data_IF_081783571946
#
_entry.id   IF_081783571946
#
_cell.length_a   1.000
_cell.length_b   1.000
_cell.length_c   1.000
_cell.angle_alpha   90.00
_cell.angle_beta   90.00
_cell.angle_gamma   90.00
#
_symmetry.space_group_name_H-M   'P 1'
#
loop_
_entity.id
_entity.type
_entity.pdbx_description
1 polymer ?
#
# COMPACT_ATOMS: atom_id res chain seq x y z
N UNK A 1 12.63 64.66 19.60
CA UNK A 1 14.58 64.80 18.81
C UNK A 1 14.96 65.60 19.70
N UNK A 2 16.33 65.36 19.52
CA UNK A 2 17.28 66.30 20.66
C UNK A 2 18.38 66.69 19.93
N UNK A 3 19.02 67.63 19.91
CA UNK A 3 20.28 68.18 19.50
C UNK A 3 21.13 67.74 18.79
N UNK A 4 21.49 66.73 19.45
CA UNK A 4 22.22 65.66 19.72
C UNK A 4 22.14 64.40 19.06
N UNK A 5 20.72 64.65 18.30
CA UNK A 5 20.66 62.88 17.75
C UNK A 5 20.96 62.70 16.10
N UNK A 6 22.05 61.86 15.91
CA UNK A 6 22.51 62.00 14.69
C UNK A 6 21.22 61.72 13.22
N UNK A 7 21.99 61.25 12.72
CA UNK A 7 20.31 60.89 11.62
C UNK A 7 20.04 58.98 11.74
N UNK A 8 20.99 58.39 12.45
CA UNK A 8 20.75 56.86 12.45
C UNK A 8 19.98 56.98 13.79
N UNK A 9 20.21 57.65 15.06
CA UNK A 9 19.44 57.86 15.74
C UNK A 9 18.05 58.43 15.98
N UNK A 10 17.70 59.51 14.75
CA UNK A 10 16.75 60.08 14.07
C UNK A 10 15.70 58.93 13.66
N UNK A 11 16.50 58.22 12.39
CA UNK A 11 15.50 56.78 11.94
C UNK A 11 15.18 55.49 13.08
N UNK A 12 16.14 55.59 14.37
CA UNK A 12 15.81 54.77 14.98
C UNK A 12 14.24 55.09 16.03
N UNK A 13 14.52 56.79 15.88
CA UNK A 13 13.35 57.31 16.94
C UNK A 13 11.94 57.30 15.95
N UNK A 14 12.17 57.31 14.43
CA UNK A 14 10.87 56.75 13.63
C UNK A 14 10.58 55.70 13.96
N UNK A 15 11.00 54.37 13.97
CA UNK A 15 10.49 53.23 14.00
C UNK A 15 9.98 53.28 15.30
N UNK A 16 10.10 53.93 16.30
CA UNK A 16 9.30 53.87 17.37
C UNK A 16 8.15 54.77 17.50
N UNK A 17 7.80 55.52 16.58
CA UNK A 17 6.42 56.00 16.32
C UNK A 17 5.08 55.40 15.57
N UNK A 18 4.25 55.28 16.21
CA UNK A 18 2.78 54.86 16.00
C UNK A 18 2.57 55.75 14.80
N UNK A 19 1.42 55.09 14.15
CA UNK A 19 0.06 55.90 13.70
C UNK A 19 -0.53 56.27 14.83
N UNK A 20 -2.00 56.85 14.56
CA UNK A 20 -2.68 57.21 15.12
C UNK A 20 -3.53 56.05 15.86
N UNK A 21 -3.46 55.14 14.65
CA UNK A 21 -4.01 53.94 14.91
C UNK A 21 -3.51 52.52 15.35
N UNK A 22 -2.21 53.19 15.86
CA UNK A 22 -1.21 52.23 16.42
C UNK A 22 -0.19 50.63 15.88
N UNK A 23 -0.07 51.56 14.24
CA UNK A 23 0.19 50.45 13.80
C UNK A 23 2.23 51.33 13.70
N UNK A 24 2.40 50.23 13.35
CA UNK A 24 4.59 50.41 13.37
C UNK A 24 4.92 51.17 12.04
N UNK A 25 5.41 51.99 11.93
CA UNK A 25 6.84 52.28 10.63
C UNK A 25 8.00 51.73 10.65
N UNK A 26 8.27 51.39 9.52
CA UNK A 26 9.49 50.69 9.48
C UNK A 26 10.79 52.31 8.81
N UNK A 27 11.91 52.29 9.58
CA UNK A 27 12.33 53.60 9.11
C UNK A 27 13.62 53.59 9.15
N UNK A 28 14.73 53.91 8.05
CA UNK A 28 15.98 53.71 7.70
C UNK A 28 16.60 54.64 7.20
N UNK A 29 17.94 55.21 7.63
CA UNK A 29 18.72 56.34 7.00
C UNK A 29 19.60 55.51 6.17
N UNK A 30 20.07 55.72 5.01
CA UNK A 30 20.76 55.02 4.22
C UNK A 30 21.96 56.41 3.79
N UNK A 31 23.25 56.31 4.76
CA UNK A 31 24.24 57.25 4.91
C UNK A 31 25.29 57.46 3.59
N UNK A 32 24.93 56.42 2.89
CA UNK A 32 25.93 56.79 1.67
C UNK A 32 24.84 57.53 1.04
N UNK A 33 24.23 57.66 0.51
CA UNK A 33 23.59 58.36 -0.32
C UNK A 33 22.14 59.75 0.73
N UNK A 34 22.67 59.82 1.58
CA UNK A 34 21.87 60.77 2.78
C UNK A 34 20.69 60.82 2.38
N UNK A 35 19.74 59.78 2.56
CA UNK A 35 18.06 59.28 2.26
C UNK A 35 17.60 58.60 3.37
N UNK A 36 16.59 59.08 3.99
CA UNK A 36 15.55 58.51 4.56
C UNK A 36 14.36 57.08 3.94
N UNK A 37 14.32 56.21 4.28
CA UNK A 37 13.56 55.61 4.12
C UNK A 37 12.49 55.10 5.18
N UNK A 38 11.16 55.57 4.78
CA UNK A 38 9.80 54.95 5.63
C UNK A 38 9.00 54.50 4.99
N UNK A 39 8.56 53.26 5.65
CA UNK A 39 7.30 52.61 4.90
C UNK A 39 6.63 52.08 5.91
N UNK A 40 5.12 52.07 5.64
CA UNK A 40 4.52 51.12 6.24
C UNK A 40 4.71 49.35 6.63
N UNK A 41 4.51 48.84 8.18
CA UNK A 41 5.06 47.27 8.17
C UNK A 41 3.75 46.55 7.54
N UNK A 42 2.68 47.16 6.50
CA UNK A 42 1.68 46.44 5.99
C UNK A 42 1.11 46.56 4.49
N UNK A 43 1.07 46.07 3.86
CA UNK A 43 0.35 46.86 2.52
C UNK A 43 -1.13 47.48 2.50
N UNK A 44 -1.75 47.55 1.41
CA UNK A 44 -3.05 47.88 1.41
C UNK A 44 -3.11 49.46 1.86
N UNK A 45 -4.30 50.21 1.18
CA UNK A 45 -4.78 51.33 1.39
C UNK A 45 -4.85 51.96 2.50
N UNK A 46 -5.26 51.31 3.67
CA UNK A 46 -5.49 51.16 4.65
C UNK A 46 -3.85 51.69 5.65
N UNK A 47 -3.33 50.96 5.41
CA UNK A 47 -1.82 50.95 5.63
C UNK A 47 -1.17 52.30 5.23
N UNK A 48 -1.61 53.21 4.67
CA UNK A 48 -0.58 54.76 4.00
C UNK A 48 -0.90 55.27 5.59
N UNK A 49 0.08 56.43 5.43
CA UNK A 49 0.22 57.25 6.23
C UNK A 49 0.82 58.47 5.93
N UNK A 50 0.96 59.57 7.18
CA UNK A 50 1.59 60.51 7.05
C UNK A 50 1.67 61.27 8.51
N UNK A 51 3.19 61.60 7.54
CA UNK A 51 4.12 62.11 8.82
C UNK A 51 3.71 63.67 9.13
N UNK A 52 3.10 64.04 10.76
CA UNK A 52 3.28 65.15 11.00
C UNK A 52 4.11 65.74 11.95
N UNK A 53 4.44 67.19 12.25
CA UNK A 53 5.44 67.38 13.32
C UNK A 53 4.60 68.89 13.56
N UNK A 54 5.11 69.23 15.16
CA UNK A 54 4.81 70.32 15.25
C UNK A 54 5.83 71.28 15.11
N UNK A 55 6.91 70.76 14.64
CA UNK A 55 8.27 72.18 13.91
C UNK A 55 8.35 70.96 12.47
N UNK A 56 7.62 71.28 11.98
CA UNK A 56 7.14 71.17 10.31
C UNK A 56 8.83 71.40 9.20
N UNK A 57 9.24 72.69 9.85
CA UNK A 57 11.32 72.75 9.41
C UNK A 57 11.83 71.81 9.54
N UNK A 58 11.93 71.23 10.74
CA UNK A 58 12.47 70.08 10.81
C UNK A 58 11.95 68.95 9.89
N UNK A 59 11.05 68.53 9.70
CA UNK A 59 10.68 67.59 8.44
C UNK A 59 10.95 67.95 7.62
N UNK A 60 10.69 68.96 6.69
CA UNK A 60 11.38 69.53 5.54
C UNK A 60 12.90 69.57 5.18
N UNK A 61 13.80 70.03 6.66
CA UNK A 61 15.39 69.58 6.26
C UNK A 61 15.78 68.42 6.57
N UNK A 62 14.96 67.20 6.98
CA UNK A 62 15.27 65.70 6.88
C UNK A 62 14.78 65.40 5.33
N UNK A 63 13.99 66.13 4.68
CA UNK A 63 13.59 65.59 3.25
C UNK A 63 12.29 64.55 3.51
N UNK A 64 11.80 64.75 4.71
CA UNK A 64 10.58 63.37 4.86
C UNK A 64 9.53 64.33 5.17
N UNK A 65 8.87 65.75 5.13
CA UNK A 65 7.75 66.23 5.44
C UNK A 65 6.93 65.88 4.16
N UNK A 66 5.34 65.84 3.62
CA UNK A 66 4.81 65.54 3.14
C UNK A 66 5.04 66.11 1.42
N UNK A 67 5.53 67.92 2.30
CA UNK A 67 5.95 68.82 0.80
C UNK A 67 7.19 69.13 0.28
N UNK A 68 8.16 67.59 0.78
CA UNK A 68 9.60 67.63 0.41
C UNK A 68 10.06 66.71 0.49
N UNK A 69 9.58 65.33 0.36
CA UNK A 69 9.72 64.14 -0.13
C UNK A 69 9.87 63.80 -1.10
N UNK A 70 10.96 63.25 -1.46
CA UNK A 70 11.04 63.00 -2.87
C UNK A 70 10.68 61.73 -3.61
N UNK A 71 9.82 60.77 -2.84
CA UNK A 71 9.41 59.68 -4.06
C UNK A 71 8.35 59.41 -2.42
N UNK A 72 7.45 59.09 -3.00
CA UNK A 72 5.87 58.66 -2.34
C UNK A 72 5.27 57.62 -3.40
N UNK A 73 5.07 56.43 -2.34
CA UNK A 73 4.35 55.07 -3.25
C UNK A 73 2.91 55.19 -2.25
N UNK A 74 2.08 55.34 -2.52
CA UNK A 74 0.43 55.24 -1.55
C UNK A 74 0.10 54.00 -1.11
N UNK A 75 -0.28 53.71 -0.29
CA UNK A 75 -0.82 52.19 -0.09
C UNK A 75 -1.90 51.56 -0.86
N UNK A 76 -1.93 50.99 -1.65
CA UNK A 76 -3.06 50.56 -2.48
C UNK A 76 -3.34 48.98 -2.01
N UNK A 77 -4.64 48.70 -2.26
CA UNK A 77 -5.51 47.13 -2.42
C UNK A 77 -4.89 46.67 -3.56
N UNK A 78 -4.44 45.38 -3.53
CA UNK A 78 -4.52 44.49 -4.47
C UNK A 78 -5.98 44.21 -5.14
N UNK A 79 -6.04 44.25 -6.18
CA UNK A 79 -7.41 43.83 -7.13
C UNK A 79 -7.69 43.13 -8.18
N UNK A 80 -7.99 41.96 -8.09
CA UNK A 80 -8.28 40.70 -9.10
C UNK A 80 -9.65 41.04 -9.71
N UNK A 81 -10.18 40.74 -10.79
CA UNK A 81 -11.59 40.26 -11.37
C UNK A 81 -11.32 39.12 -11.85
N UNK A 82 -11.95 37.87 -11.01
CA UNK A 82 -12.31 36.50 -11.08
C UNK A 82 -13.96 36.20 -11.57
N UNK A 83 -14.67 35.66 -12.45
CA UNK A 83 -15.65 35.55 -13.25
C UNK A 83 -16.66 36.85 -13.36
N UNK A 84 -15.91 38.00 -13.51
CA UNK A 84 -16.12 39.23 -13.82
C UNK A 84 -16.57 40.02 -12.53
N UNK A 85 -16.29 39.37 -11.57
CA UNK A 85 -16.81 40.08 -10.11
C UNK A 85 -15.57 40.84 -9.51
N UNK A 86 -15.23 42.04 -9.49
CA UNK A 86 -14.16 42.47 -8.43
C UNK A 86 -13.90 42.31 -7.14
N UNK A 87 -13.18 41.34 -6.89
CA UNK A 87 -12.04 41.57 -5.65
C UNK A 87 -11.13 42.20 -4.78
N UNK A 88 -11.20 42.80 -4.01
CA UNK A 88 -10.16 43.39 -3.13
C UNK A 88 -9.65 42.79 -2.20
N UNK A 89 -7.92 43.25 -1.41
CA UNK A 89 -7.68 42.76 -0.41
C UNK A 89 -6.29 43.57 -0.07
N UNK A 90 -6.25 43.74 1.13
CA UNK A 90 -5.11 44.22 1.56
C UNK A 90 -3.51 44.07 1.51
N UNK A 91 -3.64 42.76 1.33
CA UNK A 91 -2.60 41.53 0.86
C UNK A 91 -2.50 41.23 -0.56
N UNK A 92 -1.53 40.47 -1.35
CA UNK A 92 -1.22 39.81 -2.73
C UNK A 92 -1.87 38.72 -2.55
N UNK A 93 -2.82 38.48 -1.85
CA UNK A 93 -3.30 37.04 -1.67
C UNK A 93 -5.09 37.36 -1.24
N UNK A 94 -5.91 36.16 -2.29
CA UNK A 94 -7.01 36.02 -2.34
C UNK A 94 -7.54 34.73 -1.82
N UNK A 95 -8.72 34.76 -0.60
CA UNK A 95 -9.05 33.35 -0.34
C UNK A 95 -10.43 33.66 -0.80
N UNK A 96 -11.13 32.65 -1.90
CA UNK A 96 -12.34 32.65 -2.69
C UNK A 96 -12.78 31.19 -2.86
N UNK A 97 -14.23 31.03 -2.83
CA UNK A 97 -13.91 29.40 -2.74
C UNK A 97 -13.43 28.49 -2.49
N UNK A 98 -12.45 28.56 -1.57
CA UNK A 98 -11.22 27.29 -1.28
C UNK A 98 -10.58 27.55 -1.45
N UNK A 99 -10.12 28.42 -3.12
CA UNK A 99 -8.84 28.53 -3.13
C UNK A 99 -8.23 30.10 -3.15
N UNK A 100 -7.26 29.74 -2.63
CA UNK A 100 -5.68 30.67 -2.29
C UNK A 100 -5.11 31.06 -3.81
N UNK A 101 -5.49 32.22 -4.43
CA UNK A 101 -4.92 33.02 -5.04
C UNK A 101 -3.93 34.23 -4.64
N UNK A 102 -2.79 33.45 -5.14
CA UNK A 102 -1.74 34.91 -4.58
C UNK A 102 -1.10 35.38 -6.01
N UNK A 103 -1.34 36.68 -5.82
CA UNK A 103 -0.71 37.58 -7.19
C UNK A 103 0.60 38.14 -7.61
N UNK A 104 0.98 38.41 -7.94
CA UNK A 104 2.48 38.51 -8.55
C UNK A 104 3.05 39.67 -9.20
N UNK A 105 2.06 39.87 -10.06
CA UNK A 105 2.29 41.06 -11.00
C UNK A 105 1.13 41.21 -11.84
N UNK A 106 0.58 42.65 -12.51
CA UNK A 106 -0.92 42.67 -13.24
C UNK A 106 -0.46 42.01 -14.46
N UNK A 107 -1.75 41.20 -14.72
CA UNK A 107 -1.91 40.36 -16.16
C UNK A 107 -2.01 41.43 -17.23
N UNK A 108 -1.54 41.42 -18.27
CA UNK A 108 -1.49 41.64 -19.87
C UNK A 108 -3.32 41.18 -20.30
N UNK A 109 -3.46 40.04 -20.16
CA UNK A 109 -4.33 39.39 -20.46
C UNK A 109 -5.20 38.53 -19.43
N UNK A 110 -6.53 37.61 -19.96
CA UNK A 110 -7.09 37.02 -19.38
C UNK A 110 -6.21 35.53 -19.30
N UNK A 111 -6.58 35.22 -18.11
CA UNK A 111 -5.83 33.86 -17.64
C UNK A 111 -7.12 32.85 -17.21
N UNK A 112 -7.32 31.96 -17.59
CA UNK A 112 -7.96 30.78 -17.66
C UNK A 112 -7.47 29.81 -16.22
N UNK A 113 -8.15 30.10 -14.77
CA UNK A 113 -8.03 28.80 -13.77
C UNK A 113 -8.83 27.77 -14.43
N UNK A 114 -7.74 26.57 -14.54
CA UNK A 114 -8.95 24.96 -14.16
C UNK A 114 -8.19 24.22 -12.98
N UNK A 115 -9.66 23.84 -12.35
CA UNK A 115 -9.52 23.09 -11.36
C UNK A 115 -9.96 21.98 -11.52
N UNK A 116 -9.14 20.60 -11.27
CA UNK A 116 -9.68 19.84 -11.41
C UNK A 116 -9.30 18.73 -9.93
N UNK A 117 -10.28 17.81 -9.71
CA UNK A 117 -9.74 17.06 -8.84
C UNK A 117 -8.80 16.32 -9.04
N UNK A 118 -7.68 16.23 -7.79
CA UNK A 118 -6.72 14.84 -7.90
C UNK A 118 -6.80 13.25 -7.44
N UNK A 119 -7.20 12.70 -8.61
CA UNK A 119 -7.89 11.25 -9.03
C UNK A 119 -6.46 10.42 -8.35
N UNK A 120 -5.14 10.90 -8.14
CA UNK A 120 -3.78 9.78 -8.21
C UNK A 120 -3.75 9.14 -7.41
N UNK A 121 -3.94 9.80 -6.16
CA UNK A 121 -3.88 9.20 -4.53
C UNK A 121 -4.60 8.14 -4.24
N UNK A 122 -5.87 8.31 -4.36
CA UNK A 122 -7.07 7.39 -4.63
C UNK A 122 -7.51 6.27 -5.28
N UNK A 123 -6.67 6.22 -6.64
CA UNK A 123 -6.31 5.86 -7.89
C UNK A 123 -5.48 4.65 -7.41
N UNK A 124 -4.46 4.92 -7.06
CA UNK A 124 -2.84 4.10 -6.62
C UNK A 124 -3.58 3.29 -5.39
N UNK A 125 -3.86 3.77 -4.46
CA UNK A 125 -4.53 2.55 -3.03
C UNK A 125 -5.54 1.93 -3.42
N UNK A 126 -6.44 1.79 -4.50
CA UNK A 126 -7.65 1.24 -5.30
C UNK A 126 -6.81 0.27 -6.22
N UNK A 127 -5.88 0.85 -6.90
CA UNK A 127 -5.04 -0.35 -8.06
C UNK A 127 -3.83 -1.10 -6.66
N UNK A 128 -3.29 -0.88 -5.75
CA UNK A 128 -3.02 -1.43 -5.04
C UNK A 128 -3.70 -2.80 -4.01
N UNK A 129 -4.80 -2.43 -3.73
CA UNK A 129 -5.80 -2.89 -3.61
C UNK A 129 -6.15 -4.44 -4.35
N UNK A 130 -6.33 -4.22 -5.58
CA UNK A 130 -6.99 -5.20 -6.78
C UNK A 130 -5.03 -6.11 -7.11
N UNK A 131 -4.04 -5.22 -7.01
CA UNK A 131 -3.15 -6.03 -7.21
C UNK A 131 -2.48 -6.93 -5.63
N UNK A 132 -2.92 -6.92 -4.51
CA UNK A 132 -3.06 -7.62 -3.18
C UNK A 132 -3.76 -9.05 -3.58
N UNK A 133 -4.73 -8.57 -4.46
CA UNK A 133 -6.13 -9.20 -4.15
C UNK A 133 -5.59 -10.65 -4.96
N UNK A 134 -5.35 -9.97 -6.26
CA UNK A 134 -4.77 -10.51 -7.49
C UNK A 134 -3.69 -11.71 -7.31
N UNK A 135 -2.41 -11.22 -6.34
CA UNK A 135 -1.59 -12.00 -6.17
C UNK A 135 -2.24 -13.11 -5.23
N UNK A 136 -3.38 -13.12 -4.11
CA UNK A 136 -4.15 -13.83 -3.39
C UNK A 136 -4.93 -15.12 -4.53
N UNK A 137 -5.56 -15.01 -5.01
CA UNK A 137 -6.01 -15.31 -6.06
C UNK A 137 -5.46 -16.24 -6.93
N UNK A 138 -4.66 -15.61 -7.78
CA UNK A 138 -3.92 -16.22 -8.70
C UNK A 138 -3.25 -17.30 -8.04
N UNK A 139 -2.37 -17.37 -7.02
CA UNK A 139 -2.19 -18.02 -6.23
C UNK A 139 -2.77 -19.18 -5.77
N UNK A 140 -4.21 -19.21 -5.51
CA UNK A 140 -5.09 -20.22 -5.04
C UNK A 140 -5.71 -20.69 -6.08
N UNK A 141 -5.87 -19.71 -7.10
CA UNK A 141 -6.21 -20.61 -8.70
C UNK A 141 -5.21 -22.06 -8.87
N UNK A 142 -3.67 -21.44 -8.81
CA UNK A 142 -2.93 -22.55 -9.17
C UNK A 142 -2.44 -23.36 -8.41
N UNK A 143 -2.53 -23.13 -7.12
CA UNK A 143 -2.62 -24.35 -5.85
C UNK A 143 -4.12 -25.48 -6.15
N UNK A 144 -4.95 -24.93 -6.49
CA UNK A 144 -6.25 -25.52 -6.57
C UNK A 144 -6.52 -26.40 -7.72
N UNK A 145 -5.68 -25.75 -8.88
CA UNK A 145 -5.54 -26.13 -10.33
C UNK A 145 -4.06 -27.07 -10.67
N UNK A 146 -3.49 -27.37 -9.83
CA UNK A 146 -2.42 -27.92 -9.86
C UNK A 146 -2.13 -29.28 -10.73
N UNK A 147 -1.23 -29.45 -11.02
CA UNK A 147 -1.12 -31.14 -11.98
C UNK A 147 -1.28 -32.60 -10.87
N UNK A 148 -1.95 -33.50 -11.21
CA UNK A 148 -2.06 -34.57 -10.95
C UNK A 148 -1.05 -35.25 -10.63
N UNK A 149 -0.35 -35.55 -9.17
CA UNK A 149 0.81 -36.48 -8.77
C UNK A 149 0.70 -37.50 -8.38
N UNK A 150 -0.70 -38.29 -8.70
CA UNK A 150 -1.18 -39.46 -8.14
C UNK A 150 -0.21 -40.05 -8.15
N UNK A 151 0.69 -40.41 -9.47
CA UNK A 151 1.51 -41.45 -9.88
C UNK A 151 2.99 -41.30 -9.36
N UNK A 152 3.47 -40.38 -8.29
CA UNK A 152 4.77 -40.20 -7.73
C UNK A 152 3.84 -40.54 -6.42
N UNK A 153 5.01 -41.51 -5.52
CA UNK A 153 4.39 -42.00 -4.76
C UNK A 153 5.59 -41.15 -3.54
N UNK A 154 5.59 -40.96 -2.14
CA UNK A 154 6.65 -41.18 -1.28
C UNK A 154 8.05 -42.39 -1.59
N UNK A 155 9.24 -41.37 -1.69
CA UNK A 155 10.29 -41.82 -1.71
C UNK A 155 10.92 -42.96 -0.34
N UNK A 156 10.97 -44.27 -0.48
CA UNK A 156 11.50 -44.71 0.43
C UNK A 156 13.66 -44.49 0.45
N UNK A 157 14.19 -44.76 1.17
CA UNK A 157 15.38 -44.23 1.69
C UNK A 157 16.13 -45.14 1.00
N UNK A 158 15.60 -46.02 0.11
CA UNK A 158 16.54 -46.94 -0.63
C UNK A 158 16.26 -46.87 -2.11
N UNK A 159 15.06 -45.67 -2.43
CA UNK A 159 14.49 -45.01 -3.71
C UNK A 159 15.46 -44.11 -3.87
N UNK A 160 15.58 -43.50 -2.26
CA UNK A 160 16.52 -41.70 -2.89
C UNK A 160 17.61 -42.38 -2.84
N UNK A 161 17.97 -42.97 -2.34
CA UNK A 161 19.98 -43.59 -2.72
C UNK A 161 19.87 -44.20 -4.44
N UNK A 162 19.43 -44.66 -4.93
CA UNK A 162 19.19 -45.05 -5.88
C UNK A 162 18.84 -43.74 -6.86
N UNK A 163 18.42 -42.78 -6.87
CA UNK A 163 18.59 -41.67 -7.52
C UNK A 163 19.24 -40.49 -7.24
N UNK A 164 19.73 -39.47 -8.29
CA UNK A 164 20.55 -38.26 -7.88
C UNK A 164 19.69 -37.45 -7.16
N UNK A 165 20.41 -36.13 -6.73
CA UNK A 165 19.48 -35.18 -5.52
C UNK A 165 18.90 -34.26 -6.19
N UNK A 166 18.87 -34.41 -7.52
CA UNK A 166 17.89 -33.36 -8.25
C UNK A 166 16.86 -34.52 -8.76
N UNK A 167 17.04 -35.45 -9.22
CA UNK A 167 15.73 -36.36 -9.34
C UNK A 167 14.88 -36.56 -8.42
N UNK A 168 15.40 -36.58 -6.69
CA UNK A 168 14.68 -37.03 -5.76
C UNK A 168 13.61 -35.60 -5.19
N UNK A 169 14.59 -34.38 -5.66
CA UNK A 169 13.80 -32.94 -5.02
C UNK A 169 12.55 -32.49 -6.13
N UNK A 170 13.07 -32.99 -7.24
CA UNK A 170 11.85 -32.70 -8.91
C UNK A 170 10.73 -33.83 -8.44
N UNK A 171 10.84 -35.10 -7.87
CA UNK A 171 9.69 -35.94 -7.34
C UNK A 171 8.85 -35.45 -6.12
N UNK A 172 10.02 -35.09 -5.17
CA UNK A 172 8.98 -34.67 -4.02
C UNK A 172 8.68 -33.29 -4.29
N UNK A 173 9.22 -32.58 -4.97
CA UNK A 173 8.44 -31.40 -5.10
C UNK A 173 6.65 -31.36 -6.21
N UNK A 174 7.05 -32.48 -7.17
CA UNK A 174 5.67 -32.87 -7.73
C UNK A 174 4.37 -33.30 -6.92
N UNK A 175 5.27 -33.89 -5.80
CA UNK A 175 4.01 -34.67 -4.62
C UNK A 175 3.93 -33.47 -4.32
N UNK A 176 4.59 -32.63 -3.21
CA UNK A 176 4.02 -31.28 -2.85
C UNK A 176 3.46 -30.25 -3.28
N UNK A 177 3.64 -29.94 -4.70
CA UNK A 177 2.43 -29.26 -5.95
C UNK A 177 0.93 -29.77 -5.66
N UNK A 178 0.87 -31.15 -6.01
CA UNK A 178 0.17 -31.52 -6.21
C UNK A 178 -1.18 -31.84 -5.18
N UNK A 179 -0.39 -31.82 -3.78
CA UNK A 179 -1.22 -31.60 -2.36
C UNK A 179 -2.40 -31.03 -2.15
N UNK A 180 -2.60 -29.83 -3.07
CA UNK A 180 -3.47 -29.07 -2.21
C UNK A 180 -4.76 -29.04 -3.74
N UNK A 181 -4.22 -29.96 -4.86
CA UNK A 181 -5.06 -29.76 -6.17
C UNK A 181 -6.29 -30.20 -5.59
N UNK A 182 -7.21 -29.45 -6.32
CA UNK A 182 -9.20 -30.04 -5.67
C UNK A 182 -8.86 -29.74 -4.49
N UNK A 183 -8.28 -29.33 -3.47
CA UNK A 183 -8.77 -28.99 -2.25
C UNK A 183 -9.82 -28.05 -1.97
N UNK A 184 -10.79 -28.59 -0.95
CA UNK A 184 -11.79 -27.87 -0.40
C UNK A 184 -11.80 -26.89 0.30
N UNK A 185 -11.03 -26.84 1.18
CA UNK A 185 -10.55 -25.51 1.96
C UNK A 185 -10.21 -23.99 0.51
N UNK A 186 -9.02 -24.08 -0.12
CA UNK A 186 -8.82 -23.60 -1.51
C UNK A 186 -10.29 -23.30 -1.67
N UNK A 187 -11.32 -23.95 -2.10
CA UNK A 187 -12.71 -23.62 -3.69
C UNK A 187 -13.46 -22.82 -2.30
N UNK A 188 -13.41 -22.98 -0.99
CA UNK A 188 -14.35 -22.39 -0.41
C UNK A 188 -13.41 -20.94 -0.63
N UNK A 189 -12.38 -21.10 0.07
CA UNK A 189 -11.78 -19.91 0.53
C UNK A 189 -11.62 -18.74 -0.73
N UNK A 190 -11.77 -19.80 -2.15
CA UNK A 190 -11.59 -18.50 -3.48
C UNK A 190 -12.96 -18.04 -3.85
N UNK A 191 -14.21 -19.16 -3.14
CA UNK A 191 -15.36 -19.10 -3.72
C UNK A 191 -15.98 -17.36 -2.45
N UNK A 192 -15.72 -17.21 -1.52
CA UNK A 192 -15.88 -16.51 -0.40
C UNK A 192 -15.45 -15.31 -1.37
N UNK A 193 -14.19 -15.27 -1.26
CA UNK A 193 -13.33 -14.21 -1.72
C UNK A 193 -13.88 -13.56 -3.50
N UNK A 194 -14.32 -14.25 -4.28
CA UNK A 194 -14.87 -14.16 -5.75
C UNK A 194 -16.15 -13.56 -5.41
N UNK A 195 -17.02 -14.33 -4.57
CA UNK A 195 -18.76 -14.16 -3.97
C UNK A 195 -18.66 -12.81 -3.50
N UNK A 196 -17.47 -12.25 -2.47
CA UNK A 196 -17.55 -10.89 -1.74
C UNK A 196 -17.52 -9.87 -3.03
N UNK A 197 -16.39 -10.07 -4.43
CA UNK A 197 -15.93 -9.05 -5.11
C UNK A 197 -17.13 -8.72 -6.07
N UNK A 198 -17.71 -10.35 -6.00
CA UNK A 198 -19.47 -9.61 -7.20
C UNK A 198 -20.28 -8.76 -5.98
N UNK A 199 -20.39 -9.01 -5.17
CA UNK A 199 -21.64 -7.92 -4.59
C UNK A 199 -21.62 -6.30 -4.81
N UNK A 200 -23.20 -6.39 -4.54
CA UNK A 200 -23.35 -4.67 -5.03
C UNK A 200 -23.31 -4.28 -3.89
N UNK A 201 -22.75 -3.12 -3.44
CA UNK A 201 -22.29 -2.35 -2.19
C UNK A 201 -23.31 -1.17 -2.07
N UNK A 202 -24.04 -0.90 -1.02
CA UNK A 202 -25.03 0.86 -1.47
C UNK A 202 -23.94 1.24 -0.39
N UNK A 203 -23.56 2.58 -1.23
CA UNK A 203 -23.28 3.90 -1.01
C UNK A 203 -24.12 5.25 -1.16
N UNK A 204 -24.00 6.17 -0.68
CA UNK A 204 -24.47 7.70 -0.30
C UNK A 204 -23.45 8.06 -1.60
N UNK A 205 -24.55 8.58 -2.76
CA UNK A 205 -24.08 9.52 -3.70
C UNK A 205 -24.73 10.79 -3.58
N UNK A 206 -23.92 11.90 -4.28
CA UNK A 206 -24.42 12.95 -4.42
C UNK A 206 -25.98 13.00 -5.18
N UNK A 207 -26.32 11.91 -5.73
CA UNK A 207 -28.02 11.83 -6.14
C UNK A 207 -28.61 10.87 -5.41
N UNK A 208 -28.06 10.24 -4.33
CA UNK A 208 -28.79 9.99 -3.26
C UNK A 208 -28.15 8.12 -2.63
N UNK A 209 -29.00 7.22 -2.02
CA UNK A 209 -28.29 5.99 -2.22
C UNK A 209 -28.58 5.35 -3.27
N UNK A 210 -27.16 4.33 -3.53
CA UNK A 210 -27.51 3.42 -5.05
C UNK A 210 -26.74 2.27 -4.87
N UNK A 211 -26.69 1.49 -4.84
CA UNK A 211 -26.01 -0.08 -5.12
C UNK A 211 -25.39 -0.15 -6.17
N UNK A 212 -23.70 0.19 -5.87
CA UNK A 212 -22.79 0.25 -7.14
C UNK A 212 -21.89 -1.38 -7.16
N UNK A 213 -21.75 -1.35 -7.57
CA UNK A 213 -20.27 -2.70 -8.17
C UNK A 213 -19.00 -2.61 -8.72
N UNK A 214 -18.37 -3.34 -8.94
CA UNK A 214 -16.81 -3.12 -9.24
C UNK A 214 -16.67 -2.58 -10.78
N UNK A 215 -17.84 -3.32 -11.92
CA UNK A 215 -17.96 -3.17 -13.38
C UNK A 215 -18.14 -1.51 -13.67
N UNK A 216 -18.88 -0.81 -12.09
CA UNK A 216 -19.27 0.16 -12.66
C UNK A 216 -18.24 1.72 -12.38
N UNK A 217 -16.76 1.13 -11.82
CA UNK A 217 -16.00 2.02 -11.88
C UNK A 217 -14.55 0.91 -12.58
N UNK A 218 -15.18 0.14 -14.27
CA UNK A 218 -14.41 -0.36 -14.58
C UNK A 218 -13.18 -1.35 -14.78
N UNK A 219 -13.83 -1.87 -13.23
CA UNK A 219 -12.94 -3.04 -12.13
C UNK A 219 -13.40 -4.29 -12.94
N UNK A 220 -12.84 -5.09 -13.85
CA UNK A 220 -13.31 -6.08 -14.53
C UNK A 220 -12.56 -7.64 -14.63
N UNK A 221 -13.39 -9.02 -14.31
CA UNK A 221 -13.00 -10.17 -14.49
C UNK A 221 -12.39 -10.13 -16.24
N UNK A 222 -11.46 -10.47 -16.45
CA UNK A 222 -11.45 -11.15 -17.99
C UNK A 222 -11.55 -12.32 -18.84
N UNK A 223 -12.37 -11.97 -20.09
CA UNK A 223 -12.23 -13.61 -20.51
C UNK A 223 -10.96 -14.51 -20.28
N UNK A 224 -11.23 -15.71 -20.34
CA UNK A 224 -10.11 -16.90 -19.69
C UNK A 224 -9.02 -17.17 -20.79
N UNK A 225 -9.46 -16.59 -21.91
CA UNK A 225 -8.48 -16.70 -23.44
C UNK A 225 -7.80 -15.43 -23.49
N UNK A 226 -7.98 -14.08 -22.60
CA UNK A 226 -6.92 -13.15 -22.70
C UNK A 226 -6.33 -12.87 -21.68
N UNK A 227 -6.30 -14.11 -20.42
CA UNK A 227 -5.93 -13.76 -18.78
C UNK A 227 -4.65 -15.09 -18.97
N UNK A 228 -3.27 -14.90 -18.40
CA UNK A 228 -2.35 -15.96 -17.88
C UNK A 228 -3.35 -17.54 -17.60
N UNK A 229 -2.90 -18.59 -17.52
CA UNK A 229 -3.25 -19.69 -16.91
C UNK A 229 -3.01 -19.08 -15.02
N UNK A 230 -4.30 -19.70 -14.76
CA UNK A 230 -4.72 -19.08 -13.31
C UNK A 230 -4.99 -17.88 -12.59
N UNK A 231 -5.20 -16.74 -13.68
CA UNK A 231 -5.35 -15.80 -13.50
C UNK A 231 -7.53 -15.34 -13.51
N UNK A 232 -7.77 -16.22 -13.57
CA UNK A 232 -9.25 -16.16 -14.16
C UNK A 232 -10.39 -15.84 -13.43
N UNK A 233 -9.87 -14.92 -11.84
CA UNK A 233 -10.54 -14.40 -10.80
C UNK A 233 -9.92 -13.15 -10.64
N UNK A 234 -8.61 -12.92 -11.15
CA UNK A 234 -8.03 -11.41 -11.63
C UNK A 234 -8.96 -10.27 -12.03
N UNK A 235 -8.83 -9.21 -11.26
CA UNK A 235 -9.78 -8.24 -11.98
C UNK A 235 -8.82 -7.34 -12.27
N UNK A 236 -8.87 -6.49 -13.01
CA UNK A 236 -8.22 -5.49 -13.80
C UNK A 236 -8.77 -4.66 -13.96
N UNK A 237 -8.33 -3.30 -14.24
CA UNK A 237 -8.61 -1.74 -13.73
C UNK A 237 -8.58 -1.18 -15.30
N UNK A 238 -9.69 -0.91 -15.93
CA UNK A 238 -9.71 -0.07 -17.34
C UNK A 238 -9.00 1.43 -17.47
N UNK A 239 -8.32 1.52 -18.24
CA UNK A 239 -7.55 2.08 -18.68
C UNK A 239 -6.11 2.14 -17.68
N UNK A 240 -6.17 1.31 -17.09
CA UNK A 240 -4.36 1.01 -16.54
C UNK A 240 -3.28 0.99 -17.10
N UNK A 241 -2.39 1.67 -17.64
CA UNK A 241 -1.62 1.60 -18.41
C UNK A 241 -0.20 0.66 -18.20
N UNK A 242 0.06 -0.01 -17.46
CA UNK A 242 0.29 -0.84 -17.07
C UNK A 242 -0.02 -2.42 -17.62
N UNK A 243 -1.31 -2.54 -18.27
CA UNK A 243 -1.59 -3.90 -18.41
C UNK A 243 -2.50 -3.66 -19.61
N UNK A 244 -1.40 -4.30 -20.70
CA UNK A 244 -1.88 -4.18 -22.38
C UNK A 244 -3.37 -4.61 -22.50
N UNK A 245 -4.14 -5.35 -21.80
CA UNK A 245 -5.44 -5.61 -22.22
C UNK A 245 -6.26 -4.45 -22.14
N UNK A 246 -6.32 -3.91 -21.05
CA UNK A 246 -6.77 -2.72 -20.32
C UNK A 246 -6.68 -1.43 -20.64
N UNK A 247 -5.25 -1.04 -21.03
CA UNK A 247 -5.24 0.32 -21.54
C UNK A 247 -5.47 1.40 -22.09
N UNK A 248 -6.13 0.76 -23.07
CA UNK A 248 -6.81 1.28 -24.46
C UNK A 248 -8.67 1.95 -23.71
N UNK A 249 -8.76 0.74 -22.80
CA UNK A 249 -10.18 1.25 -22.00
C UNK A 249 -10.17 2.57 -21.53
N UNK A 250 -11.71 3.19 -21.18
CA UNK A 250 -11.45 4.33 -20.56
C UNK A 250 -11.28 3.97 -19.26
N UNK A 251 -10.89 4.92 -18.72
CA UNK A 251 -10.61 4.32 -17.12
C UNK A 251 -11.69 5.25 -16.38
N UNK A 252 -12.64 4.48 -16.02
CA UNK A 252 -13.96 4.78 -15.65
C UNK A 252 -13.70 5.19 -13.66
N UNK A 253 -12.73 4.60 -13.31
CA UNK A 253 -12.42 4.60 -12.01
C UNK A 253 -11.49 5.76 -11.72
N UNK A 254 -10.99 6.38 -12.24
CA UNK A 254 -10.79 8.12 -12.61
C UNK A 254 -11.77 8.79 -12.98
N UNK A 255 -12.54 8.67 -13.56
CA UNK A 255 -14.07 9.41 -13.40
C UNK A 255 -14.94 9.50 -12.52
N UNK A 256 -15.17 8.05 -12.19
CA UNK A 256 -15.56 8.16 -10.46
C UNK A 256 -15.16 9.22 -9.50
N UNK A 257 -13.62 8.75 -9.12
CA UNK A 257 -13.14 9.66 -8.11
C UNK A 257 -13.80 10.92 -8.40
N UNK A 258 -13.00 11.55 -9.29
CA UNK A 258 -12.86 12.75 -9.80
C UNK A 258 -14.71 13.32 -9.89
N UNK A 259 -15.90 12.50 -9.87
CA UNK A 259 -17.27 12.96 -10.11
C UNK A 259 -17.50 13.00 -8.75
N UNK A 260 -17.48 11.69 -7.93
CA UNK A 260 -17.64 11.46 -6.30
C UNK A 260 -16.86 10.88 -5.66
N UNK A 261 -15.61 11.10 -4.93
CA UNK A 261 -14.38 10.89 -4.31
C UNK A 261 -14.97 10.21 -3.26
N UNK A 262 -16.06 11.16 -2.53
CA UNK A 262 -16.54 10.40 -1.52
C UNK A 262 -18.01 9.19 -1.29
N UNK A 263 -18.48 9.21 -2.53
CA UNK A 263 -19.05 7.94 -2.31
C UNK A 263 -17.98 6.44 -3.25
N UNK A 264 -16.95 6.84 -4.21
CA UNK A 264 -16.04 5.87 -4.37
C UNK A 264 -15.39 5.74 -3.17
N UNK A 265 -14.63 6.40 -2.42
CA UNK A 265 -14.15 6.01 -0.99
C UNK A 265 -15.19 5.29 -0.29
N UNK A 266 -15.83 5.14 0.06
CA UNK A 266 -16.95 4.61 0.77
C UNK A 266 -17.21 3.02 0.43
N UNK A 267 -17.18 2.59 -1.20
CA UNK A 267 -17.29 1.65 -1.90
C UNK A 267 -16.08 0.30 -1.42
N UNK A 268 -15.20 1.37 -1.61
CA UNK A 268 -13.93 0.33 -1.50
C UNK A 268 -13.88 -0.07 -0.17
N UNK A 269 -14.01 1.12 0.81
CA UNK A 269 -14.16 0.74 2.44
C UNK A 269 -14.46 -0.42 2.75
N UNK A 270 -15.78 -0.62 2.38
CA UNK A 270 -17.20 -1.08 2.45
C UNK A 270 -16.46 -2.72 1.69
N UNK A 271 -16.13 -2.61 0.35
CA UNK A 271 -15.62 -3.88 0.25
C UNK A 271 -14.20 -4.37 0.71
N UNK A 272 -13.33 -3.57 1.12
CA UNK A 272 -12.40 -3.67 2.05
C UNK A 272 -12.55 -4.78 3.43
N UNK A 273 -13.81 -4.08 3.73
CA UNK A 273 -14.37 -4.42 5.13
C UNK A 273 -14.55 -5.78 4.61
N UNK A 274 -15.96 -5.80 3.81
CA UNK A 274 -16.43 -7.37 3.66
C UNK A 274 -15.31 -8.65 3.13
N UNK A 275 -14.10 -8.00 2.70
CA UNK A 275 -12.99 -9.30 2.39
C UNK A 275 -12.45 -9.43 3.76
N UNK A 276 -12.14 -8.75 4.36
CA UNK A 276 -11.73 -8.88 5.76
C UNK A 276 -12.34 -10.02 6.79
N UNK A 277 -13.95 -9.60 6.71
CA UNK A 277 -14.82 -10.10 7.90
C UNK A 277 -15.13 -11.70 6.92
N UNK A 278 -15.08 -11.69 5.83
CA UNK A 278 -15.32 -13.27 4.81
C UNK A 278 -13.88 -13.85 5.40
N UNK A 279 -12.42 -13.21 5.30
CA UNK A 279 -11.32 -14.09 5.71
C UNK A 279 -11.47 -14.49 6.96
N UNK A 280 -12.19 -13.65 7.85
CA UNK A 280 -12.34 -13.83 9.45
C UNK A 280 -13.28 -14.92 9.95
N UNK A 281 -13.69 -14.80 9.20
CA UNK A 281 -14.93 -15.58 9.06
C UNK A 281 -14.80 -17.33 8.56
N UNK A 282 -13.39 -17.45 7.75
CA UNK A 282 -13.21 -18.58 7.12
C UNK A 282 -12.21 -18.92 8.15
N UNK A 283 -11.18 -18.08 8.85
CA UNK A 283 -10.29 -18.17 9.68
C UNK A 283 -10.56 -18.31 11.12
N UNK A 284 -12.25 -18.38 11.45
CA UNK A 284 -12.27 -18.54 13.19
C UNK A 284 -11.77 -19.77 13.26
N UNK A 285 -11.59 -19.92 14.66
CA UNK A 285 -11.26 -20.65 15.88
C UNK A 285 -12.41 -21.44 15.92
N UNK A 286 -11.88 -22.99 15.54
CA UNK A 286 -12.88 -24.20 16.10
C UNK A 286 -12.45 -25.16 17.01
N UNK A 287 -13.08 -26.23 17.03
CA UNK A 287 -12.31 -27.48 18.12
C UNK A 287 -11.07 -27.85 17.29
N UNK A 288 -10.82 -28.31 16.12
CA UNK A 288 -10.28 -28.73 15.49
C UNK A 288 -8.90 -27.84 14.20
N UNK A 289 -9.29 -26.34 14.94
CA UNK A 289 -8.33 -25.20 14.52
C UNK A 289 -8.27 -23.55 14.69
N UNK A 290 -6.84 -23.51 14.80
CA UNK A 290 -6.77 -22.05 15.30
C UNK A 290 -7.01 -20.75 15.21
N UNK A 291 -7.11 -19.80 16.01
CA UNK A 291 -7.61 -18.75 14.90
C UNK A 291 -6.61 -18.57 13.66
N UNK A 292 -6.89 -17.54 12.63
CA UNK A 292 -6.47 -17.35 12.13
C UNK A 292 -5.51 -18.29 11.06
N UNK A 293 -6.17 -19.68 11.04
CA UNK A 293 -5.90 -20.24 10.06
C UNK A 293 -6.95 -21.08 9.39
N UNK A 294 -6.32 -21.23 8.03
CA UNK A 294 -7.65 -21.63 7.39
C UNK A 294 -8.41 -23.01 7.08
N UNK A 295 -6.94 -24.31 7.68
CA UNK A 295 -6.74 -25.40 7.89
C UNK A 295 -6.82 -26.15 9.51
N UNK A 296 -7.49 -27.34 9.39
CA UNK A 296 -7.57 -27.66 11.05
C UNK A 296 -6.22 -28.29 11.54
N UNK A 297 -5.72 -27.16 12.30
CA UNK A 297 -4.16 -27.44 12.46
C UNK A 297 -3.83 -28.25 13.92
N UNK A 298 -4.83 -28.05 14.53
CA UNK A 298 -4.97 -28.94 15.77
C UNK A 298 -5.28 -30.55 15.49
N UNK A 299 -5.93 -30.50 14.55
CA UNK A 299 -6.19 -32.32 14.21
C UNK A 299 -5.37 -32.98 13.55
N UNK A 300 -4.81 -31.84 12.66
CA UNK A 300 -3.86 -32.30 12.21
C UNK A 300 -2.46 -32.56 12.99
N UNK A 301 -1.98 -32.29 14.37
CA UNK A 301 -1.62 -32.60 15.07
C UNK A 301 -1.49 -33.92 15.52
N UNK A 302 -2.64 -33.29 16.11
CA UNK A 302 -3.17 -34.51 17.24
C UNK A 302 -2.63 -35.97 16.58
N UNK A 303 -3.61 -35.99 15.47
CA UNK A 303 -3.29 -36.82 14.05
C UNK A 303 -1.90 -37.14 13.89
N UNK A 304 -1.50 -36.54 13.10
CA UNK A 304 0.32 -36.62 13.38
C UNK A 304 0.92 -37.40 14.69
N UNK A 305 0.48 -37.29 15.48
CA UNK A 305 1.42 -37.44 17.47
C UNK A 305 0.52 -39.00 17.09
N UNK A 306 -0.98 -39.60 16.99
CA UNK A 306 -1.01 -40.91 17.14
C UNK A 306 -0.34 -42.07 15.75
N UNK A 307 0.05 -41.05 14.25
CA UNK A 307 0.65 -41.55 13.57
C UNK A 307 1.83 -42.07 13.92
N UNK A 308 2.71 -41.37 14.77
CA UNK A 308 4.21 -41.03 15.38
C UNK A 308 4.25 -42.70 16.37
N UNK A 309 3.02 -42.29 17.01
CA UNK A 309 3.18 -43.69 17.88
C UNK A 309 3.21 -44.80 17.27
N UNK A 310 1.68 -44.76 16.57
CA UNK A 310 1.71 -46.47 15.69
C UNK A 310 2.93 -46.94 14.88
N UNK A 311 3.42 -45.67 14.01
CA UNK A 311 5.03 -46.14 13.11
C UNK A 311 5.63 -46.56 14.52
N UNK A 312 5.87 -46.22 15.92
CA UNK A 312 6.59 -46.63 16.65
C UNK A 312 6.83 -48.00 17.33
N UNK A 313 5.18 -48.43 17.29
CA UNK A 313 5.10 -49.78 17.78
C UNK A 313 5.26 -50.79 16.55
N UNK A 314 5.00 -50.10 15.71
CA UNK A 314 5.37 -51.31 14.46
C UNK A 314 6.73 -51.68 14.43
N UNK A 315 7.51 -49.96 14.36
CA UNK A 315 9.38 -50.73 14.29
C UNK A 315 9.36 -51.40 15.09
N UNK A 316 9.24 -51.43 16.49
CA UNK A 316 9.17 -52.06 17.69
C UNK A 316 9.24 -53.92 17.40
N UNK A 317 8.03 -54.05 16.93
CA UNK A 317 7.84 -55.16 16.54
C UNK A 317 8.31 -55.67 15.44
N UNK A 318 8.15 -55.17 14.13
CA UNK A 318 9.15 -55.28 13.13
C UNK A 318 10.65 -55.92 13.56
N UNK A 319 11.37 -54.90 14.64
CA UNK A 319 12.71 -55.38 15.40
C UNK A 319 12.52 -56.47 15.87
N UNK A 320 11.88 -57.27 16.66
CA UNK A 320 11.55 -58.11 17.67
C UNK A 320 11.41 -59.05 16.56
N UNK A 321 10.79 -58.95 15.74
CA UNK A 321 10.91 -60.06 14.24
C UNK A 321 11.81 -60.56 13.67
N UNK A 322 12.78 -59.46 13.33
CA UNK A 322 14.20 -59.36 12.87
C UNK A 322 15.14 -59.96 14.06
N UNK A 323 14.79 -60.10 15.14
CA UNK A 323 15.98 -60.44 15.71
C UNK A 323 15.45 -62.20 15.94
N UNK A 324 14.17 -62.33 15.94
CA UNK A 324 13.51 -63.90 16.17
C UNK A 324 14.19 -64.49 14.90
N UNK A 325 14.11 -63.93 13.64
CA UNK A 325 14.97 -64.17 12.65
C UNK A 325 16.12 -64.87 12.13
N UNK A 326 16.95 -64.00 13.05
CA UNK A 326 18.37 -64.21 12.90
C UNK A 326 18.39 -64.74 14.23
N UNK A 327 17.98 -64.99 15.09
CA UNK A 327 18.00 -66.22 16.08
C UNK A 327 17.93 -67.85 15.44
N UNK A 328 16.86 -68.07 14.66
CA UNK A 328 16.50 -68.95 13.74
C UNK A 328 17.98 -68.91 12.41
N UNK A 329 18.11 -68.01 12.27
CA UNK A 329 19.09 -68.36 10.87
C UNK A 329 20.27 -68.88 11.83
N UNK A 330 21.00 -68.16 12.51
CA UNK A 330 22.15 -68.64 13.46
C UNK A 330 21.90 -69.90 13.86
N UNK A 331 21.05 -70.13 14.15
CA UNK A 331 20.92 -71.51 14.63
C UNK A 331 20.86 -72.60 13.55
N UNK A 332 20.35 -72.45 12.48
CA UNK A 332 20.52 -73.24 10.97
C UNK A 332 21.77 -73.36 10.67
N UNK A 333 22.23 -72.06 10.46
CA UNK A 333 23.75 -72.06 10.23
C UNK A 333 25.10 -73.31 11.30
N UNK A 334 24.98 -73.20 12.09
CA UNK A 334 24.89 -74.02 13.48
C UNK A 334 24.87 -75.37 13.22
N UNK A 335 23.61 -75.87 12.94
CA UNK A 335 22.83 -76.85 12.46
C UNK A 335 23.85 -77.72 11.31
N UNK A 336 23.91 -76.51 10.33
CA UNK A 336 24.39 -76.96 8.60
C UNK A 336 26.21 -77.02 9.25
N UNK A 337 26.66 -76.48 10.00
CA UNK A 337 28.04 -76.73 10.07
C UNK A 337 28.72 -77.61 10.33
N UNK A 338 27.50 -78.50 11.80
CA UNK A 338 27.17 -79.88 12.72
C UNK A 338 27.23 -80.71 11.63
N UNK A 339 26.05 -80.48 10.71
CA UNK A 339 25.76 -81.50 9.63
C UNK A 339 27.24 -81.43 8.75
N UNK A 340 28.21 -80.54 7.82
CA UNK A 340 29.15 -80.73 7.34
C UNK A 340 30.31 -81.59 8.14
N UNK A 341 30.35 -80.90 9.22
CA UNK A 341 31.71 -81.86 9.86
C UNK A 341 31.20 -83.13 10.43
N UNK A 342 29.95 -83.45 10.21
CA UNK A 342 29.79 -85.04 10.55
C UNK A 342 29.91 -85.68 9.06
N UNK A 343 29.39 -84.86 8.01
CA UNK A 343 29.46 -85.24 6.69
C UNK A 343 31.03 -85.42 6.49
N UNK A 344 31.96 -85.30 6.99
CA UNK A 344 33.20 -84.71 6.45
C UNK A 344 33.79 -86.34 7.21
N UNK A 345 33.62 -85.99 8.37
CA UNK A 345 33.96 -87.48 9.43
C UNK A 345 33.81 -88.65 8.58
N UNK A 346 32.25 -88.62 8.24
CA UNK A 346 32.10 -90.17 7.98
C UNK A 346 32.63 -90.21 6.74
N UNK A 347 32.66 -89.20 5.63
CA UNK A 347 33.67 -89.60 4.37
C UNK A 347 35.01 -89.78 4.87
N UNK A 348 35.69 -89.38 5.71
CA UNK A 348 37.20 -89.82 6.45
C UNK A 348 36.87 -90.88 6.82
N UNK A 349 36.03 -91.39 7.38
CA UNK A 349 35.98 -92.77 7.90
C UNK A 349 35.54 -93.97 6.30
N UNK A 350 35.32 -93.49 5.20
CA UNK A 350 35.09 -93.99 4.11
C UNK A 350 36.62 -94.44 2.78
N UNK A 351 37.03 -93.15 3.03
CA UNK A 351 38.38 -92.94 2.50
C UNK A 351 39.79 -93.43 3.32
N UNK A 352 39.35 -94.11 4.27
CA UNK A 352 40.83 -94.81 4.42
C UNK A 352 40.65 -96.75 4.26
N UNK A 353 40.95 -96.68 2.95
CA UNK A 353 40.93 -98.17 2.85
C UNK A 353 42.79 -98.27 1.70
#
# INVERSE_FOLDING_TARGET
>A
MDEEDTLEMVASKLRGVKTADGRSVSANFDGSNGRFYIASDKTGANSDFTLSSNNMQFLDSLGISPAKRTKYDAGEDASIILDGVTYTSSQNTFEINDLVITTNEVTSSEITLNTQSDTTGMYNNIKDLFKKYNEVVNKLDQMYAAEDGSKYKMLTEDDKKAMSENEVKEWEDKIKDSMLRRDITLQLTLSELTGIMMQRIKVQTKEGEKELHLSQFGINTMDSRLVKKNEWHAYHIDGDEEEDIVKTNENLLKKMIASDPDATAEFFRNLSINLADGLYKLMGSTDYSSSYTLYEDKLMASQYSSYSSKIYEATKLLNAKQDNYYKKFARMEKAMAQLNSTQNQLAGYFNTK
#
